data_IF_007993942828
#
_entry.id   IF_007993942828
#
_cell.length_a   1.000
_cell.length_b   1.000
_cell.length_c   1.000
_cell.angle_alpha   90.00
_cell.angle_beta   90.00
_cell.angle_gamma   90.00
#
_symmetry.space_group_name_H-M   'P 1'
#
loop_
_entity.id
_entity.type
_entity.pdbx_description
1 polymer ?
#
# COMPACT_ATOMS: atom_id res chain seq x y z
N UNK A 1 21.76 -5.32 -17.85
CA UNK A 1 21.02 -4.37 -17.45
C UNK A 1 21.24 -3.52 -16.62
N UNK A 2 20.70 -2.04 -17.08
CA UNK A 2 21.21 -0.70 -15.95
C UNK A 2 20.99 -1.15 -14.51
N UNK A 3 22.41 -1.36 -13.53
CA UNK A 3 22.45 -1.96 -12.59
C UNK A 3 21.81 -0.38 -11.42
N UNK A 4 21.48 0.72 -11.84
CA UNK A 4 21.41 2.04 -11.57
C UNK A 4 20.82 3.26 -13.04
N UNK A 5 19.83 4.00 -11.99
CA UNK A 5 18.84 4.49 -12.42
C UNK A 5 18.48 5.90 -11.42
N UNK A 6 18.70 6.92 -12.13
CA UNK A 6 18.13 8.32 -11.23
C UNK A 6 16.45 9.10 -12.03
N UNK A 7 15.90 9.07 -10.79
CA UNK A 7 15.03 9.34 -11.25
C UNK A 7 14.37 10.83 -10.59
N UNK A 8 13.50 11.47 -11.20
CA UNK A 8 13.20 12.80 -10.48
C UNK A 8 12.47 12.69 -8.77
N UNK A 9 12.19 11.78 -8.89
CA UNK A 9 11.19 12.04 -7.55
C UNK A 9 11.96 10.70 -7.10
N UNK A 10 12.27 9.15 -7.01
CA UNK A 10 12.84 8.15 -6.51
C UNK A 10 14.46 8.60 -6.36
N UNK A 11 14.59 9.54 -6.85
CA UNK A 11 15.96 9.75 -6.45
C UNK A 11 17.40 8.87 -7.49
N UNK A 12 18.25 8.47 -7.14
CA UNK A 12 19.23 7.29 -7.26
C UNK A 12 18.73 6.18 -6.82
N UNK A 13 18.37 5.16 -7.83
CA UNK A 13 18.16 3.60 -7.61
C UNK A 13 19.30 2.69 -7.81
N UNK A 14 19.79 1.92 -6.82
CA UNK A 14 21.07 0.84 -7.70
C UNK A 14 20.07 -0.37 -7.16
N UNK A 15 20.02 -1.20 -7.83
CA UNK A 15 19.70 -2.60 -8.28
C UNK A 15 20.75 -3.55 -7.58
N UNK A 16 21.81 -3.29 -7.74
CA UNK A 16 23.22 -3.95 -7.10
C UNK A 16 22.19 -4.88 -5.86
N UNK A 17 22.10 -4.73 -5.01
CA UNK A 17 21.99 -5.36 -3.57
C UNK A 17 20.68 -6.03 -3.75
N UNK A 18 19.64 -6.21 -4.91
CA UNK A 18 18.60 -7.35 -4.94
C UNK A 18 19.19 -8.61 -5.84
N UNK A 19 20.09 -8.02 -6.72
CA UNK A 19 21.32 -9.14 -7.69
C UNK A 19 21.38 -10.45 -7.10
N UNK A 20 21.36 -10.07 -5.33
CA UNK A 20 21.95 -11.69 -4.79
C UNK A 20 20.93 -12.17 -4.23
N UNK A 21 19.71 -11.75 -4.24
CA UNK A 21 18.58 -12.24 -3.23
C UNK A 21 18.30 -13.60 -4.47
N UNK A 22 17.58 -14.35 -3.84
CA UNK A 22 16.68 -16.06 -4.15
C UNK A 22 15.65 -15.31 -5.12
N UNK A 23 15.51 -16.46 -5.92
CA UNK A 23 14.37 -16.21 -7.17
C UNK A 23 13.25 -15.72 -6.67
N UNK A 24 11.88 -15.18 -7.16
CA UNK A 24 10.55 -14.67 -7.02
C UNK A 24 10.61 -14.11 -5.56
N UNK A 25 11.95 -13.40 -5.21
CA UNK A 25 11.93 -12.97 -3.88
C UNK A 25 12.42 -11.21 -3.80
N UNK A 26 11.87 -10.16 -2.67
CA UNK A 26 12.21 -9.00 -3.29
C UNK A 26 12.56 -8.32 -2.17
N UNK A 27 13.13 -6.87 -2.48
CA UNK A 27 13.37 -6.50 -1.48
C UNK A 27 13.15 -4.74 -1.32
N UNK A 28 13.73 -4.07 -0.75
CA UNK A 28 13.04 -2.49 -0.52
C UNK A 28 14.41 -2.21 -1.43
N UNK A 29 14.40 -1.21 -2.64
CA UNK A 29 15.26 -0.28 -3.19
C UNK A 29 15.14 0.87 -2.84
N UNK A 30 13.71 0.99 -2.60
CA UNK A 30 13.95 2.95 -1.97
C UNK A 30 12.68 3.22 -0.86
N UNK A 31 12.87 4.27 0.37
CA UNK A 31 11.63 4.07 0.85
C UNK A 31 11.55 5.77 1.11
N UNK A 32 10.99 6.29 1.43
CA UNK A 32 10.62 7.35 2.26
C UNK A 32 9.21 7.76 3.16
N UNK A 33 8.90 8.44 4.10
CA UNK A 33 8.00 9.38 4.88
C UNK A 33 7.41 10.64 4.20
N UNK A 34 5.98 10.45 3.82
CA UNK A 34 5.38 11.55 3.05
C UNK A 34 4.95 12.16 4.24
N UNK A 35 4.49 13.33 4.30
CA UNK A 35 3.44 14.13 5.05
C UNK A 35 2.24 14.32 3.96
N UNK A 36 1.19 13.77 4.84
CA UNK A 36 0.05 13.52 3.89
C UNK A 36 -1.26 13.82 4.57
N UNK A 37 -2.23 15.02 4.42
CA UNK A 37 -3.24 15.42 5.80
C UNK A 37 -2.41 15.47 7.26
N UNK A 38 -2.93 15.07 8.20
CA UNK A 38 -2.40 15.12 9.35
C UNK A 38 -1.87 13.99 10.08
N UNK A 39 -1.26 13.64 9.05
CA UNK A 39 -0.42 12.36 9.34
C UNK A 39 1.23 12.11 8.17
N UNK A 40 1.71 10.92 8.86
CA UNK A 40 2.83 10.70 8.04
C UNK A 40 2.26 8.95 7.05
N UNK A 41 2.92 9.08 6.01
CA UNK A 41 2.94 7.91 5.08
C UNK A 41 4.06 7.43 4.89
N UNK A 42 4.58 5.67 5.09
CA UNK A 42 5.57 5.22 4.86
C UNK A 42 4.82 4.68 3.81
N UNK A 43 6.14 5.35 2.32
CA UNK A 43 6.23 4.35 0.92
C UNK A 43 7.27 3.59 0.64
N UNK A 44 6.92 2.39 0.28
CA UNK A 44 7.76 1.64 0.04
C UNK A 44 8.09 1.19 -1.47
N UNK A 45 9.40 1.05 -1.98
CA UNK A 45 9.41 0.30 -3.38
C UNK A 45 10.74 -0.23 -3.52
N UNK A 46 9.25 -1.94 -3.97
CA UNK A 46 10.05 -3.39 -3.81
C UNK A 46 10.27 -3.38 -5.13
N UNK A 47 11.29 -4.33 -4.82
CA UNK A 47 11.76 -4.83 -6.47
C UNK A 47 12.13 -6.12 -6.30
N UNK A 48 12.44 -6.84 -7.30
CA UNK A 48 12.73 -8.34 -7.43
C UNK A 48 13.54 -8.16 -8.25
N UNK A 49 14.65 -9.41 -8.45
CA UNK A 49 16.12 -9.44 -8.95
C UNK A 49 15.51 -9.87 -10.35
N UNK A 50 15.73 -9.80 -11.52
CA UNK A 50 16.15 -10.46 -13.12
C UNK A 50 14.57 -9.12 -14.03
N UNK A 51 14.31 -8.32 -13.15
CA UNK A 51 13.82 -6.89 -13.84
C UNK A 51 14.54 -6.20 -13.95
N UNK A 52 14.56 -5.31 -15.96
CA UNK A 52 15.04 -3.89 -15.99
C UNK A 52 14.17 -2.82 -15.26
N UNK A 53 15.09 -2.11 -14.66
CA UNK A 53 14.11 -1.17 -13.72
C UNK A 53 13.86 -0.14 -15.02
N UNK A 54 12.55 0.14 -15.25
CA UNK A 54 12.30 0.96 -16.54
C UNK A 54 12.24 2.76 -16.16
N UNK A 55 12.36 3.85 -16.80
CA UNK A 55 11.85 4.55 -16.54
C UNK A 55 10.37 5.37 -16.40
N UNK A 56 9.73 4.46 -17.59
CA UNK A 56 8.21 4.92 -17.89
C UNK A 56 7.56 4.57 -16.56
N UNK A 57 7.95 3.01 -16.22
CA UNK A 57 7.16 2.37 -14.85
C UNK A 57 8.00 3.31 -13.92
N UNK A 58 8.54 3.88 -13.19
CA UNK A 58 8.70 4.70 -12.12
C UNK A 58 7.85 6.34 -12.99
N UNK A 59 8.25 6.54 -13.42
CA UNK A 59 7.01 7.49 -13.87
C UNK A 59 5.87 7.20 -13.88
N UNK A 60 5.46 6.29 -14.01
CA UNK A 60 3.78 5.63 -13.71
C UNK A 60 3.76 5.46 -12.00
N UNK A 61 4.27 4.92 -11.46
CA UNK A 61 4.26 5.49 -9.92
C UNK A 61 4.44 6.35 -9.50
N UNK A 62 5.36 7.48 -9.99
CA UNK A 62 5.17 9.04 -9.26
C UNK A 62 3.70 9.43 -9.90
N UNK A 63 3.43 8.92 -11.32
CA UNK A 63 2.12 9.88 -11.29
C UNK A 63 0.93 8.88 -10.23
N UNK A 64 0.88 7.70 -10.03
CA UNK A 64 -0.05 7.42 -9.04
C UNK A 64 -0.25 8.24 -7.59
N UNK A 65 1.23 8.08 -6.94
CA UNK A 65 1.43 8.89 -5.63
C UNK A 65 0.79 10.17 -5.77
N UNK A 66 1.87 11.28 -7.00
CA UNK A 66 0.77 12.59 -7.22
C UNK A 66 -0.64 12.63 -6.84
N UNK A 67 -1.25 11.31 -7.20
CA UNK A 67 -2.87 11.43 -7.19
C UNK A 67 -3.29 10.94 -5.76
N UNK A 68 -2.81 11.19 -5.05
CA UNK A 68 -3.11 10.30 -3.46
C UNK A 68 -4.18 10.70 -2.97
N UNK A 69 -4.23 11.78 -2.81
CA UNK A 69 -5.86 12.24 -2.49
C UNK A 69 -7.37 11.60 -3.24
N UNK A 70 -6.51 11.54 -4.68
CA UNK A 70 -7.80 11.23 -4.75
C UNK A 70 -7.99 9.34 -5.25
N UNK A 71 -6.99 8.58 -4.94
CA UNK A 71 -7.38 7.46 -4.71
C UNK A 71 -7.20 6.69 -3.24
N UNK A 72 -6.62 7.50 -2.19
CA UNK A 72 -7.09 7.41 -1.01
C UNK A 72 -8.83 7.56 -0.51
N UNK A 73 -9.62 8.88 -1.51
CA UNK A 73 -10.49 8.55 -1.61
C UNK A 73 -11.63 7.64 -2.43
N UNK A 74 -10.81 6.68 -3.43
CA UNK A 74 -11.19 5.53 -4.13
C UNK A 74 -11.10 4.60 -3.35
N UNK A 75 -10.12 3.94 -2.71
CA UNK A 75 -10.26 3.57 -1.55
C UNK A 75 -11.11 3.07 -1.12
N UNK A 76 -11.22 4.23 0.25
CA UNK A 76 -12.24 4.40 1.00
C UNK A 76 -13.72 4.09 0.24
N UNK A 77 -14.17 4.53 -0.63
CA UNK A 77 -15.72 3.87 -0.78
C UNK A 77 -15.24 2.99 -1.15
N UNK A 78 -14.50 2.09 -2.01
CA UNK A 78 -14.66 0.17 -2.27
C UNK A 78 -14.42 -0.48 -0.32
N UNK A 79 -13.84 0.62 0.55
CA UNK A 79 -13.69 -0.36 1.57
C UNK A 79 -15.13 -0.47 2.49
N UNK A 80 -15.98 0.73 2.42
CA UNK A 80 -17.36 0.46 2.88
C UNK A 80 -17.86 0.08 2.00
N UNK A 81 -17.93 -0.01 0.75
CA UNK A 81 -18.97 -1.38 -0.33
C UNK A 81 -18.43 -2.63 0.34
N UNK A 82 -17.24 -3.32 0.56
CA UNK A 82 -16.68 -4.27 0.61
C UNK A 82 -17.02 -5.19 2.25
N UNK A 83 -17.10 -3.74 3.43
CA UNK A 83 -17.54 -4.02 4.69
C UNK A 83 -19.10 -4.13 4.69
N UNK A 84 -19.75 -3.38 3.81
CA UNK A 84 -21.08 -4.17 3.77
C UNK A 84 -21.82 -5.15 3.47
N UNK A 85 -21.12 -5.91 2.19
CA UNK A 85 -20.95 -7.06 1.43
C UNK A 85 -20.56 -8.31 2.07
N UNK A 86 -19.58 -7.67 3.14
CA UNK A 86 -19.10 -9.04 4.05
C UNK A 86 -19.35 -8.19 6.14
N UNK A 87 -20.17 -8.27 6.62
CA UNK A 87 -20.47 -7.42 7.50
C UNK A 87 -19.54 -8.41 8.48
N UNK A 88 -19.36 -9.47 8.72
CA UNK A 88 -18.31 -10.36 9.76
C UNK A 88 -16.85 -9.82 9.51
N UNK A 89 -16.36 -9.21 8.28
CA UNK A 89 -15.56 -8.32 8.61
C UNK A 89 -15.56 -6.45 9.46
N UNK A 90 -16.27 -6.25 9.53
CA UNK A 90 -16.77 -5.13 10.48
C UNK A 90 -16.81 -6.04 11.81
N UNK A 91 -17.61 -6.59 11.94
CA UNK A 91 -17.64 -7.39 14.02
C UNK A 91 -16.49 -7.68 14.40
N UNK A 92 -15.41 -8.28 12.99
CA UNK A 92 -14.15 -9.08 13.92
C UNK A 92 -13.45 -7.50 14.49
N UNK A 93 -13.46 -6.44 13.85
CA UNK A 93 -13.01 -5.29 14.62
C UNK A 93 -13.54 -4.82 15.86
N UNK A 94 -15.09 -4.86 15.44
CA UNK A 94 -15.99 -4.27 16.92
C UNK A 94 -15.88 -5.52 18.03
N UNK A 95 -15.09 -6.38 17.84
CA UNK A 95 -15.28 -7.76 19.17
C UNK A 95 -13.77 -7.64 19.64
N UNK A 96 -12.38 -7.23 18.80
CA UNK A 96 -11.07 -6.81 18.97
C UNK A 96 -10.90 -5.28 20.06
N UNK A 97 -12.19 -4.58 19.95
CA UNK A 97 -11.93 -2.96 20.60
C UNK A 97 -13.27 -2.36 21.31
N UNK A 98 -13.34 -2.14 22.01
CA UNK A 98 -14.54 -1.09 22.21
C UNK A 98 -14.04 0.07 21.51
N UNK A 99 -13.04 0.64 20.71
CA UNK A 99 -12.72 1.92 20.04
C UNK A 99 -13.49 1.71 18.74
N UNK A 100 -13.90 1.00 18.07
CA UNK A 100 -14.56 0.59 16.57
C UNK A 100 -15.67 1.44 16.76
N UNK A 101 -16.10 2.35 16.15
CA UNK A 101 -17.49 2.98 15.74
C UNK A 101 -18.48 2.10 15.13
N UNK A 102 -19.82 2.62 15.62
CA UNK A 102 -20.83 1.28 14.96
C UNK A 102 -21.31 1.62 13.79
N UNK A 103 -20.87 2.25 13.39
CA UNK A 103 -20.92 1.89 11.48
C UNK A 103 -19.60 2.05 10.81
N UNK A 104 -20.19 1.56 9.65
CA UNK A 104 -19.10 1.61 8.80
C UNK A 104 -18.18 2.82 8.09
N UNK A 105 -19.31 3.70 7.79
CA UNK A 105 -18.53 4.73 7.19
C UNK A 105 -17.68 5.34 8.39
N UNK A 106 -18.52 5.65 9.15
CA UNK A 106 -17.30 6.40 10.56
C UNK A 106 -16.05 5.40 10.76
N UNK A 107 -16.26 4.48 11.12
CA UNK A 107 -15.49 2.94 10.82
C UNK A 107 -14.04 3.60 9.53
N UNK A 108 -14.43 3.40 8.83
CA UNK A 108 -13.74 3.49 7.35
C UNK A 108 -12.89 4.71 7.27
N UNK A 109 -13.39 6.41 7.89
CA UNK A 109 -13.51 7.82 8.06
C UNK A 109 -12.36 7.61 8.75
N UNK A 110 -12.03 6.74 10.11
CA UNK A 110 -11.42 6.94 10.95
C UNK A 110 -10.17 6.40 10.63
N UNK A 111 -9.96 5.34 9.71
CA UNK A 111 -8.79 4.72 9.37
C UNK A 111 -7.39 5.55 9.03
N UNK A 112 -6.35 5.58 9.29
CA UNK A 112 -5.20 5.90 9.10
C UNK A 112 -4.70 5.29 7.85
N UNK A 113 -4.10 6.18 6.84
CA UNK A 113 -3.71 5.55 5.70
C UNK A 113 -2.11 5.39 6.50
N UNK A 114 -1.34 4.48 6.68
CA UNK A 114 -0.13 4.17 7.09
C UNK A 114 0.94 4.19 6.25
N UNK A 115 0.63 3.28 5.14
CA UNK A 115 1.95 1.91 4.13
C UNK A 115 1.30 2.64 2.89
N UNK A 116 2.18 2.84 1.93
CA UNK A 116 1.88 2.85 0.33
C UNK A 116 2.65 1.97 -0.08
N UNK A 117 2.76 0.51 -0.75
CA UNK A 117 4.15 -0.39 -1.01
C UNK A 117 3.74 -0.08 -2.27
N UNK A 118 4.93 0.52 -3.35
CA UNK A 118 5.11 -0.29 -4.78
C UNK A 118 5.82 -1.05 -5.21
N UNK A 119 4.94 -2.42 -5.81
CA UNK A 119 5.75 -3.48 -6.03
C UNK A 119 6.02 -3.84 -7.54
N UNK A 120 7.25 -3.80 -7.45
CA UNK A 120 7.88 -4.03 -8.89
C UNK A 120 7.83 -5.65 -9.23
N UNK A 121 6.77 -6.24 -10.25
CA UNK A 121 6.75 -7.45 -10.68
C UNK A 121 6.24 -7.16 -12.27
N UNK A 122 6.21 -7.98 -12.88
CA UNK A 122 5.61 -8.04 -14.23
C UNK A 122 4.23 -8.99 -14.45
N UNK A 123 3.28 -8.47 -15.15
CA UNK A 123 2.08 -9.40 -15.04
C UNK A 123 1.51 -10.09 -14.10
N UNK A 124 0.54 -9.70 -13.72
CA UNK A 124 -1.03 -10.79 -12.86
C UNK A 124 -0.57 -10.26 -11.36
N UNK A 125 0.06 -9.08 -10.83
CA UNK A 125 0.10 -9.24 -9.53
C UNK A 125 -0.47 -7.43 -9.11
N UNK A 126 -0.56 -7.47 -7.96
CA UNK A 126 -1.21 -6.03 -7.63
C UNK A 126 0.13 -4.73 -8.27
N UNK A 127 -0.10 -3.67 -7.93
CA UNK A 127 1.51 -2.80 -8.54
C UNK A 127 1.62 -2.16 -7.17
N UNK A 128 0.36 -1.78 -6.74
CA UNK A 128 0.00 -0.79 -5.53
C UNK A 128 -0.51 -1.66 -4.64
N UNK A 129 -0.03 -1.46 -3.19
CA UNK A 129 -0.70 -1.78 -1.60
C UNK A 129 -1.01 -0.74 -0.93
N UNK A 130 -2.08 -0.37 -0.82
CA UNK A 130 -2.92 0.93 -0.11
C UNK A 130 -2.98 0.81 1.57
N UNK A 131 -2.19 0.70 2.52
CA UNK A 131 -2.65 -0.22 3.44
C UNK A 131 -3.28 1.36 4.74
N UNK A 132 -4.37 0.76 5.25
CA UNK A 132 -5.32 1.04 6.10
C UNK A 132 -5.12 0.45 7.76
N UNK A 133 -4.87 1.65 8.71
CA UNK A 133 -4.37 0.66 9.95
C UNK A 133 -5.54 1.18 10.84
N UNK A 134 -6.56 -0.23 11.00
CA UNK A 134 -7.77 -0.09 11.92
C UNK A 134 -7.62 0.13 13.40
N UNK A 135 -6.09 0.00 13.92
CA UNK A 135 -5.39 0.48 14.92
C UNK A 135 -4.15 0.68 15.29
N UNK A 136 -3.90 1.37 16.59
CA UNK A 136 -2.45 1.35 17.07
C UNK A 136 -2.43 1.44 18.60
N UNK A 137 -2.45 -0.13 18.97
CA UNK A 137 -2.87 0.30 20.67
C UNK A 137 -1.75 -0.73 21.40
N UNK A 138 -1.51 -0.50 22.73
CA UNK A 138 -0.62 -0.83 22.99
C UNK A 138 -1.18 -2.76 23.75
N UNK A 139 -2.30 -2.77 23.72
CA UNK A 139 -3.57 -3.53 23.90
C UNK A 139 -4.18 -4.79 22.75
N UNK A 140 -3.50 -4.34 21.87
CA UNK A 140 -3.75 -4.94 20.51
C UNK A 140 -2.82 -6.26 20.79
N UNK A 141 -3.27 -7.31 20.76
CA UNK A 141 -2.78 -8.89 20.30
C UNK A 141 -1.93 -8.86 19.33
N UNK A 142 -2.67 -8.52 17.87
CA UNK A 142 -1.79 -8.81 16.64
C UNK A 142 -2.35 -7.35 15.46
N UNK A 143 -1.38 -6.61 15.23
CA UNK A 143 -1.49 -5.18 14.32
C UNK A 143 -2.03 -6.49 13.15
N UNK A 144 -3.32 -6.02 12.91
CA UNK A 144 -4.00 -6.26 11.59
C UNK A 144 -4.37 -4.91 10.79
N UNK A 145 -3.80 -5.07 9.74
CA UNK A 145 -4.19 -3.89 8.21
C UNK A 145 -4.66 -4.23 7.58
N UNK A 146 -5.63 -3.11 6.64
CA UNK A 146 -6.62 -3.46 5.35
C UNK A 146 -5.46 -2.86 4.18
N UNK A 147 -5.42 -3.88 3.00
CA UNK A 147 -4.94 -3.17 1.95
C UNK A 147 -5.55 -3.29 1.31
N UNK A 148 -5.71 -2.04 0.34
CA UNK A 148 -6.51 -2.35 -1.06
C UNK A 148 -5.24 -1.89 -1.97
N UNK A 149 -5.69 -2.85 -3.06
CA UNK A 149 -4.93 -3.02 -4.16
C UNK A 149 -4.86 -2.62 -5.55
N UNK A 150 -4.27 -1.85 -6.18
CA UNK A 150 -4.39 -1.18 -7.39
C UNK A 150 -3.05 -1.60 -8.14
N UNK A 151 -3.96 -1.78 -9.71
CA UNK A 151 -2.95 -1.24 -10.57
C UNK A 151 -2.32 0.00 -10.92
N UNK A 152 -1.30 0.17 -11.71
CA UNK A 152 -0.58 1.60 -12.09
C UNK A 152 -1.97 2.55 -12.61
N UNK A 153 -2.61 1.91 -13.38
CA UNK A 153 -3.63 2.82 -13.69
C UNK A 153 -4.78 3.38 -12.84
N UNK A 154 -4.44 2.69 -11.49
CA UNK A 154 -5.33 2.85 -10.62
C UNK A 154 -7.01 2.66 -10.40
N UNK A 155 -6.75 1.44 -11.34
CA UNK A 155 -7.80 0.33 -11.12
C UNK A 155 -7.98 -0.30 -9.63
N UNK A 156 -8.64 -0.31 -8.74
CA UNK A 156 -8.95 -1.41 -8.13
C UNK A 156 -9.24 -2.58 -8.08
N UNK A 157 -8.08 -3.62 -7.82
CA UNK A 157 -8.06 -4.92 -8.00
C UNK A 157 -8.85 -6.06 -7.07
N UNK A 158 -8.39 -5.74 -6.18
CA UNK A 158 -8.41 -6.46 -4.59
C UNK A 158 -8.59 -5.48 -3.09
N UNK A 159 -9.02 -6.34 -2.19
CA UNK A 159 -9.08 -5.59 -0.89
C UNK A 159 -8.27 -7.35 -0.30
N UNK A 160 -7.20 -6.66 0.35
CA UNK A 160 -6.16 -8.01 1.41
C UNK A 160 -6.37 -7.40 2.62
N UNK A 161 -6.22 -8.80 3.77
CA UNK A 161 -6.18 -8.47 5.09
C UNK A 161 -5.06 -9.19 5.30
N UNK A 162 -4.04 -8.72 5.92
CA UNK A 162 -3.16 -8.90 6.65
C UNK A 162 -3.22 -9.14 8.44
N UNK A 163 -2.81 -10.45 8.85
CA UNK A 163 -2.90 -10.69 10.18
C UNK A 163 -1.74 -11.33 11.04
#
# INVERSE_FOLDING_TARGET
>A
MATKLIHPYFGSLDTSKVETLEDDTYDVLWEQEIPYKDSIVWVSFWFSKGNDLLKERLDAFESFIKKLPLREEQARKILIQYLKEHPDYFNHFKEKTKRTPDDIETFVSELELDMIDFWYPQEGEAEVDMYFAPYYDEDIETEEVIAVQFALSGEILSIDWDS
#
